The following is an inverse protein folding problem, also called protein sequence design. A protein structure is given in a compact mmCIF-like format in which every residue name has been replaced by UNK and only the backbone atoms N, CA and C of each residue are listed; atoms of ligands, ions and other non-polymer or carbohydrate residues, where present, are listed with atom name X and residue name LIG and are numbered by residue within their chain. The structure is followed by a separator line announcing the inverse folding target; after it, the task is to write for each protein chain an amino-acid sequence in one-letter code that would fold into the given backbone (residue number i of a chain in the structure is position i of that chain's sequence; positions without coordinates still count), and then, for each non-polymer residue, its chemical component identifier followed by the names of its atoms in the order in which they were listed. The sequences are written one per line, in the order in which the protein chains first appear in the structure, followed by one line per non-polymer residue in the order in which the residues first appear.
data_IF_190039740940
#
_entry.id   IF_190039740940
#
_cell.length_a   1.000
_cell.length_b   1.000
_cell.length_c   1.000
_cell.angle_alpha   90.00
_cell.angle_beta   90.00
_cell.angle_gamma   90.00
#
_symmetry.space_group_name_H-M   'P 1'
#
loop_
_entity.id
_entity.type
_entity.pdbx_description
1 polymer ?
#
# COMPACT_ATOMS: atom_id res chain seq x y z
N UNK A 1 19.83 60.17 -8.56
CA UNK A 1 20.13 61.95 -9.42
C UNK A 1 20.38 62.26 -11.16
N UNK A 2 21.57 61.16 -10.82
CA UNK A 2 22.30 61.49 -12.66
C UNK A 2 21.65 60.66 -13.21
N UNK A 3 20.89 59.54 -13.24
CA UNK A 3 19.75 59.24 -14.60
C UNK A 3 18.49 60.08 -14.91
N UNK A 4 18.01 60.56 -13.92
CA UNK A 4 16.91 61.59 -14.07
C UNK A 4 17.09 62.87 -15.24
N UNK A 5 18.83 63.53 -14.98
CA UNK A 5 19.62 64.32 -15.85
C UNK A 5 19.76 64.11 -17.07
N UNK A 6 20.14 63.11 -17.31
CA UNK A 6 20.37 62.37 -18.68
C UNK A 6 19.33 61.63 -19.72
N UNK A 7 18.00 61.83 -18.92
CA UNK A 7 16.61 60.93 -19.65
C UNK A 7 15.93 61.53 -20.16
N UNK A 8 15.86 62.92 -19.29
CA UNK A 8 14.96 64.21 -19.46
C UNK A 8 12.97 63.71 -18.95
N UNK A 9 13.71 62.80 -18.23
CA UNK A 9 12.57 61.92 -17.36
C UNK A 9 12.19 62.69 -16.41
N UNK A 10 10.87 63.10 -16.41
CA UNK A 10 10.14 63.93 -14.86
C UNK A 10 10.21 63.16 -13.70
N UNK A 11 11.08 63.75 -12.68
CA UNK A 11 11.52 63.19 -11.58
C UNK A 11 10.54 62.60 -10.46
N UNK A 12 8.74 63.34 -10.66
CA UNK A 12 7.95 62.11 -9.94
C UNK A 12 7.33 61.24 -10.92
N UNK A 13 7.93 60.63 -12.12
CA UNK A 13 7.57 59.35 -12.57
C UNK A 13 8.41 58.76 -12.41
N UNK A 14 9.89 58.99 -11.78
CA UNK A 14 11.39 58.12 -11.91
C UNK A 14 10.92 57.55 -10.57
N UNK A 15 9.91 58.67 -9.34
CA UNK A 15 10.11 58.27 -7.61
C UNK A 15 8.85 57.31 -7.81
N UNK A 16 8.04 57.44 -8.72
CA UNK A 16 6.58 56.22 -8.74
C UNK A 16 6.79 55.13 -9.32
N UNK A 17 8.05 55.25 -10.53
CA UNK A 17 8.43 53.88 -10.47
C UNK A 17 9.00 52.90 -9.87
N UNK A 18 10.25 53.22 -9.42
CA UNK A 18 11.08 53.15 -8.40
C UNK A 18 10.16 52.85 -6.63
N UNK A 19 9.54 53.15 -6.26
CA UNK A 19 8.31 53.17 -5.06
C UNK A 19 7.43 52.04 -5.37
N UNK A 20 6.84 51.77 -6.88
CA UNK A 20 5.95 50.79 -6.96
C UNK A 20 6.77 49.60 -7.53
N UNK A 21 8.05 49.60 -7.77
CA UNK A 21 8.73 48.03 -7.76
C UNK A 21 9.55 47.58 -6.34
N UNK A 22 9.86 48.89 -6.04
CA UNK A 22 10.44 48.71 -4.66
C UNK A 22 9.17 47.84 -3.40
N UNK A 23 7.74 48.56 -3.38
CA UNK A 23 6.80 48.05 -2.67
C UNK A 23 6.27 46.88 -3.14
N UNK A 24 6.57 46.51 -4.49
CA UNK A 24 6.61 44.88 -5.25
C UNK A 24 7.12 43.86 -4.51
N UNK A 25 8.23 44.44 -4.06
CA UNK A 25 9.22 43.33 -3.96
C UNK A 25 9.55 43.38 -2.50
N UNK A 26 9.04 44.58 -1.48
CA UNK A 26 8.86 44.09 -0.30
C UNK A 26 7.67 43.53 0.16
N UNK A 27 6.29 44.12 -0.59
CA UNK A 27 4.96 43.08 -0.23
C UNK A 27 5.14 41.87 -0.97
N UNK A 28 6.13 41.04 -1.17
CA UNK A 28 6.39 39.27 -1.42
C UNK A 28 5.14 39.13 0.15
N UNK A 29 3.98 38.65 0.29
CA UNK A 29 3.63 38.52 1.31
C UNK A 29 4.50 37.77 1.91
N UNK A 30 5.19 37.42 3.50
CA UNK A 30 6.01 36.47 4.34
C UNK A 30 4.69 35.10 4.40
N UNK A 31 3.66 35.34 4.45
CA UNK A 31 2.82 34.31 4.08
C UNK A 31 3.02 33.05 2.41
N UNK A 32 3.04 34.01 1.59
CA UNK A 32 3.20 33.98 0.69
C UNK A 32 4.48 32.12 0.15
N UNK A 33 5.51 33.42 0.68
CA UNK A 33 6.89 32.53 0.57
C UNK A 33 6.60 31.03 1.93
N UNK A 34 6.08 31.36 3.15
CA UNK A 34 6.11 30.15 3.90
C UNK A 34 5.14 29.13 3.42
N UNK A 35 4.08 29.65 2.84
CA UNK A 35 3.07 28.70 2.43
C UNK A 35 4.16 27.73 0.81
N UNK A 36 5.06 28.32 -0.19
CA UNK A 36 5.59 27.56 -1.07
C UNK A 36 6.88 27.13 -0.30
N UNK A 37 7.38 27.40 0.99
CA UNK A 37 8.26 26.47 1.60
C UNK A 37 7.38 25.07 2.05
N UNK A 38 6.36 25.27 2.54
CA UNK A 38 5.62 24.23 3.21
C UNK A 38 4.84 23.38 1.96
N UNK A 39 4.37 23.89 0.76
CA UNK A 39 3.83 23.15 -0.21
C UNK A 39 5.51 22.29 -0.74
N UNK A 40 6.63 22.48 -0.62
CA UNK A 40 7.48 21.92 -1.30
C UNK A 40 8.58 20.88 0.09
N UNK A 41 8.37 21.63 1.40
CA UNK A 41 9.14 20.49 2.34
C UNK A 41 8.30 19.89 2.74
N UNK A 42 7.11 19.58 2.84
CA UNK A 42 6.15 18.42 3.37
C UNK A 42 5.88 17.68 2.91
N UNK A 43 5.90 17.51 1.07
CA UNK A 43 6.13 15.94 0.35
C UNK A 43 7.07 15.37 0.86
N UNK A 44 8.30 16.30 0.55
CA UNK A 44 9.88 15.91 0.62
C UNK A 44 10.14 14.84 2.16
N UNK A 45 9.36 15.35 2.89
CA UNK A 45 9.16 14.74 4.40
C UNK A 45 8.16 13.62 4.28
N UNK A 46 7.73 14.21 4.15
CA UNK A 46 6.48 12.53 3.82
C UNK A 46 7.35 11.33 2.96
N UNK A 47 7.94 11.62 1.90
CA UNK A 47 8.68 10.95 0.73
C UNK A 47 9.80 10.22 1.65
N UNK A 48 10.65 11.15 2.65
CA UNK A 48 11.95 10.26 3.19
C UNK A 48 11.18 9.41 4.82
N UNK A 49 10.43 10.12 5.16
CA UNK A 49 9.76 8.93 6.36
C UNK A 49 8.82 7.56 5.81
N UNK A 50 8.33 7.23 4.55
CA UNK A 50 8.09 6.50 3.47
C UNK A 50 9.17 5.56 3.31
N UNK A 51 10.17 6.40 2.66
CA UNK A 51 11.85 5.56 2.54
C UNK A 51 12.63 5.04 3.39
N UNK A 52 12.40 5.84 4.70
CA UNK A 52 12.69 4.77 6.15
C UNK A 52 12.28 3.99 6.51
N UNK A 53 10.79 4.30 6.26
CA UNK A 53 9.69 3.06 6.57
C UNK A 53 9.88 1.49 5.75
N UNK A 54 9.96 1.78 4.50
CA UNK A 54 10.24 1.21 3.84
C UNK A 54 11.74 0.09 3.92
N UNK A 55 12.53 1.09 3.81
CA UNK A 55 14.27 0.35 4.61
C UNK A 55 14.21 -0.13 5.73
N UNK A 56 13.23 0.40 6.63
CA UNK A 56 12.76 -0.68 8.07
C UNK A 56 12.54 -1.92 8.00
N UNK A 57 11.72 -1.92 6.94
CA UNK A 57 10.77 -3.26 6.69
C UNK A 57 11.47 -4.26 5.94
N UNK A 58 12.70 -3.54 5.37
CA UNK A 58 13.53 -4.35 4.11
C UNK A 58 14.68 -4.92 5.45
N UNK A 59 14.86 -4.02 6.26
CA UNK A 59 16.25 -4.62 7.35
C UNK A 59 15.62 -5.50 8.33
N UNK A 60 13.97 -5.07 8.88
CA UNK A 60 13.60 -5.86 9.98
C UNK A 60 12.62 -6.66 9.19
N UNK A 61 11.99 -7.50 8.61
CA UNK A 61 11.24 -8.29 8.32
C UNK A 61 10.27 -8.96 9.26
N UNK A 62 10.87 -9.30 10.22
CA UNK A 62 10.46 -10.07 11.35
C UNK A 62 9.74 -9.21 12.09
N UNK A 63 9.88 -7.95 12.50
CA UNK A 63 9.11 -6.95 12.59
C UNK A 63 7.54 -6.39 12.32
N UNK A 64 7.31 -6.86 10.59
CA UNK A 64 6.03 -6.74 9.70
C UNK A 64 4.84 -7.47 10.53
N UNK A 65 3.41 -6.93 10.53
CA UNK A 65 2.61 -7.53 11.13
C UNK A 65 2.10 -8.73 10.23
N UNK A 66 2.87 -8.65 9.07
CA UNK A 66 2.69 -9.94 8.27
C UNK A 66 3.56 -11.17 8.84
N UNK A 67 4.28 -10.72 9.67
CA UNK A 67 5.56 -12.12 10.16
C UNK A 67 4.73 -12.54 11.40
N UNK A 68 3.85 -11.59 12.07
CA UNK A 68 2.95 -11.73 13.07
C UNK A 68 2.31 -13.65 12.69
N UNK A 69 1.90 -13.38 11.97
CA UNK A 69 0.54 -14.59 11.32
C UNK A 69 1.86 -15.84 10.84
N UNK A 70 2.64 -15.69 10.46
CA UNK A 70 3.98 -16.54 10.16
C UNK A 70 4.46 -17.35 11.73
N UNK A 71 4.56 -16.72 12.92
CA UNK A 71 4.61 -16.81 14.06
C UNK A 71 4.38 -18.02 14.53
N UNK A 72 2.83 -18.31 13.94
CA UNK A 72 1.82 -19.26 14.41
C UNK A 72 2.30 -20.73 13.57
N UNK A 73 3.14 -20.90 12.47
CA UNK A 73 3.67 -21.81 12.49
C UNK A 73 5.00 -22.24 12.57
N UNK A 74 5.99 -21.16 13.02
CA UNK A 74 6.97 -21.45 13.32
C UNK A 74 8.18 -19.98 13.24
N UNK A 75 9.20 -20.28 13.16
CA UNK A 75 10.38 -19.49 12.81
C UNK A 75 10.09 -18.80 11.13
N UNK A 76 9.44 -17.06 10.95
CA UNK A 76 9.34 -16.53 10.37
C UNK A 76 9.88 -16.73 8.83
N UNK A 77 11.19 -16.34 8.98
CA UNK A 77 12.18 -16.31 7.93
C UNK A 77 12.51 -17.85 7.56
N UNK A 78 12.21 -18.96 8.42
CA UNK A 78 11.99 -20.43 7.61
C UNK A 78 11.03 -20.43 6.58
N UNK A 79 9.54 -19.96 7.05
CA UNK A 79 8.62 -20.40 6.75
C UNK A 79 8.66 -19.28 5.21
N UNK A 80 9.17 -17.97 5.47
CA UNK A 80 9.16 -17.28 3.97
C UNK A 80 10.29 -18.57 3.28
N UNK A 81 11.15 -18.98 3.14
CA UNK A 81 12.36 -19.62 2.62
C UNK A 81 11.37 -20.69 1.96
N UNK A 82 10.45 -21.55 2.87
CA UNK A 82 10.03 -22.40 2.35
C UNK A 82 8.90 -22.26 1.18
N UNK A 83 7.97 -21.33 1.64
CA UNK A 83 7.40 -21.08 0.86
C UNK A 83 7.58 -20.39 -0.38
N UNK A 84 8.72 -19.55 -1.01
CA UNK A 84 9.22 -19.11 -1.74
C UNK A 84 9.95 -20.43 -2.69
N UNK A 85 10.76 -21.41 -1.86
CA UNK A 85 11.04 -22.46 -2.59
C UNK A 85 9.72 -23.59 -3.06
N UNK A 86 8.55 -23.37 -2.45
CA UNK A 86 7.80 -24.02 -3.01
C UNK A 86 6.90 -23.13 -4.24
N UNK A 87 6.78 -22.37 -4.25
CA UNK A 87 5.86 -21.77 -4.96
C UNK A 87 7.23 -21.56 -6.31
N UNK A 88 8.35 -21.57 -6.54
CA UNK A 88 9.35 -21.52 -7.46
C UNK A 88 9.51 -22.92 -8.15
N UNK A 89 9.11 -24.10 -7.04
CA UNK A 89 9.18 -25.59 -7.75
C UNK A 89 7.62 -26.63 -7.10
N UNK A 90 6.69 -26.02 -6.63
CA UNK A 90 5.97 -27.38 -6.33
C UNK A 90 4.34 -26.63 -6.24
N UNK A 91 4.47 -25.56 -7.58
CA UNK A 91 3.00 -24.87 -7.75
C UNK A 91 2.41 -25.72 -8.19
N UNK A 92 1.04 -26.07 -7.67
CA UNK A 92 -0.56 -26.75 -8.06
C UNK A 92 -1.31 -25.71 -8.92
N UNK A 93 -1.54 -24.75 -8.24
CA UNK A 93 -2.45 -23.58 -9.08
C UNK A 93 -1.73 -22.36 -8.63
N UNK A 94 -2.31 -21.64 -9.93
CA UNK A 94 -2.04 -20.27 -9.62
C UNK A 94 -3.59 -19.58 -10.78
N UNK A 95 -4.09 -18.32 -10.20
CA UNK A 95 -5.02 -17.83 -10.94
C UNK A 95 -5.24 -16.35 -9.81
N UNK A 96 -4.86 -15.30 -10.52
CA UNK A 96 -5.43 -13.53 -10.09
C UNK A 96 -3.78 -13.66 -9.04
N UNK A 97 -4.52 -13.47 -7.99
CA UNK A 97 -3.82 -13.55 -6.59
C UNK A 97 -3.60 -14.82 -5.79
N UNK A 98 -3.85 -15.73 -6.16
CA UNK A 98 -4.17 -16.83 -5.15
C UNK A 98 -3.12 -17.96 -5.63
N UNK A 99 -2.24 -18.64 -5.00
CA UNK A 99 -1.09 -19.31 -5.39
C UNK A 99 -1.62 -20.81 -4.64
N UNK A 100 -1.62 -21.76 -4.63
CA UNK A 100 -1.69 -23.05 -3.77
C UNK A 100 -0.37 -23.57 -4.37
N UNK A 101 0.02 -24.47 -3.35
CA UNK A 101 1.89 -25.04 -3.55
C UNK A 101 0.51 -26.26 -2.57
N UNK A 102 1.73 -27.40 -2.40
CA UNK A 102 1.95 -28.56 -1.70
C UNK A 102 0.83 -28.49 -0.52
N UNK A 103 2.22 -27.97 0.42
CA UNK A 103 2.22 -27.18 1.85
C UNK A 103 1.33 -26.06 1.97
N UNK A 104 0.93 -24.95 1.44
CA UNK A 104 0.75 -23.71 1.93
C UNK A 104 -0.61 -22.98 0.43
N UNK A 105 -1.46 -21.82 1.06
CA UNK A 105 -2.31 -21.50 0.22
C UNK A 105 -1.40 -19.90 0.10
N UNK A 106 -1.49 -19.16 -0.57
CA UNK A 106 -0.64 -17.74 -0.20
C UNK A 106 -1.99 -17.13 -1.28
N UNK A 107 -2.12 -15.83 -0.47
CA UNK A 107 -3.40 -14.70 -1.21
C UNK A 107 -2.22 -13.42 -0.86
N UNK A 108 -2.34 -12.90 -2.21
CA UNK A 108 -1.36 -11.61 -2.14
C UNK A 108 -1.77 -10.73 -2.53
N UNK A 109 -2.25 -9.68 -1.74
CA UNK A 109 -2.81 -8.33 -1.73
C UNK A 109 -2.39 -7.19 -1.97
N UNK A 110 -2.73 -5.92 -2.36
CA UNK A 110 -1.78 -4.92 -2.04
C UNK A 110 -1.19 -4.79 -1.65
N UNK A 111 -1.90 -4.54 -0.24
CA UNK A 111 -0.74 -4.55 1.08
C UNK A 111 -0.77 -5.06 2.19
N UNK A 112 -1.33 -6.66 1.91
CA UNK A 112 -1.62 -7.88 2.83
C UNK A 112 -1.22 -9.09 2.21
N UNK A 113 -0.40 -9.87 2.94
CA UNK A 113 -0.15 -11.40 2.09
C UNK A 113 -0.72 -12.19 3.10
N UNK A 114 -1.74 -13.40 2.40
CA UNK A 114 -2.71 -13.98 3.86
C UNK A 114 -1.60 -15.18 3.46
N UNK A 115 -0.86 -16.11 4.52
CA UNK A 115 -0.21 -17.26 4.10
C UNK A 115 -1.17 -19.04 4.73
N UNK A 116 -1.83 -19.74 4.24
CA UNK A 116 -2.08 -20.60 5.15
C UNK A 116 -2.06 -22.19 4.84
N UNK A 117 -1.08 -22.29 6.17
CA UNK A 117 -0.39 -24.17 5.83
C UNK A 117 -1.85 -25.13 5.53
N UNK A 118 -1.58 -25.72 4.87
CA UNK A 118 -2.74 -26.65 4.10
C UNK A 118 -3.06 -27.68 4.83
N UNK A 119 -2.12 -28.47 5.79
CA UNK A 119 -2.06 -29.67 6.23
C UNK A 119 -2.40 -29.17 7.74
N UNK A 120 -2.91 -27.80 8.04
CA UNK A 120 -3.59 -27.69 9.56
C UNK A 120 -4.69 -27.03 9.13
N UNK A 121 -5.12 -27.14 8.18
CA UNK A 121 -6.84 -26.41 7.68
C UNK A 121 -8.04 -27.43 8.80
N UNK A 122 -8.41 -27.03 9.34
CA UNK A 122 -9.23 -28.15 10.36
C UNK A 122 -11.39 -27.80 9.93
N UNK A 123 -10.91 -26.49 9.22
CA UNK A 123 -12.60 -26.19 8.60
C UNK A 123 -12.92 -25.57 7.77
N UNK A 124 -13.03 -25.91 6.74
CA UNK A 124 -13.33 -25.24 5.30
C UNK A 124 -15.20 -24.91 4.51
N UNK A 125 -15.30 -24.00 4.12
CA UNK A 125 -16.53 -23.62 4.04
C UNK A 125 -16.64 -22.81 2.83
N UNK A 126 -17.52 -22.84 1.99
CA UNK A 126 -17.50 -21.94 0.63
C UNK A 126 -18.88 -21.21 1.44
N UNK A 127 -19.06 -19.37 1.33
CA UNK A 127 -20.48 -19.13 1.13
C UNK A 127 -20.50 -18.39 0.53
N UNK A 128 -22.20 -18.19 -0.28
CA UNK A 128 -22.26 -16.68 -1.02
C UNK A 128 -22.54 -15.58 -0.09
N UNK A 129 -22.06 -14.61 -0.08
CA UNK A 129 -22.07 -13.45 0.67
C UNK A 129 -21.99 -12.16 -0.02
N UNK A 130 -23.50 -11.53 0.55
CA UNK A 130 -23.20 -9.96 -0.30
C UNK A 130 -22.47 -8.96 0.63
N UNK A 131 -21.46 -8.49 -0.87
CA UNK A 131 -20.69 -6.97 -0.07
C UNK A 131 -21.22 -5.97 -0.72
N UNK A 132 -21.29 -5.11 0.21
CA UNK A 132 -21.39 -3.43 -0.23
C UNK A 132 -20.20 -3.12 -0.89
N UNK A 133 -20.25 -2.44 -2.35
CA UNK A 133 -19.16 -2.20 -2.75
C UNK A 133 -19.32 -0.81 -3.26
N UNK A 134 -18.92 0.44 -2.57
CA UNK A 134 -19.39 1.79 -2.54
C UNK A 134 -20.68 2.07 -2.33
N UNK A 135 -21.01 3.46 -2.71
CA UNK A 135 -21.74 4.39 -1.85
C UNK A 135 -23.52 3.12 -2.15
N UNK A 136 -23.45 3.31 -2.94
CA UNK A 136 -25.20 2.36 -3.52
C UNK A 136 -25.08 1.08 -3.99
N UNK A 137 -24.28 0.13 -4.46
CA UNK A 137 -23.90 -1.02 -4.64
C UNK A 137 -23.55 -2.29 -4.14
N UNK A 138 -24.15 -3.08 -4.49
CA UNK A 138 -24.26 -4.64 -3.48
C UNK A 138 -23.79 -5.61 -4.89
N UNK A 139 -22.47 -6.57 -4.39
CA UNK A 139 -22.14 -7.31 -5.49
C UNK A 139 -22.38 -8.82 -4.26
N UNK A 140 -22.30 -9.85 -5.30
CA UNK A 140 -22.64 -11.02 -4.17
C UNK A 140 -21.20 -11.70 -4.68
N UNK A 141 -20.51 -12.24 -3.21
CA UNK A 141 -18.83 -12.33 -3.78
C UNK A 141 -19.04 -13.96 -3.18
N UNK A 142 -18.36 -14.91 -3.62
CA UNK A 142 -17.99 -16.02 -2.91
C UNK A 142 -16.75 -15.89 -2.30
N UNK A 143 -17.64 -16.36 -0.45
CA UNK A 143 -16.31 -16.18 0.74
C UNK A 143 -16.01 -17.74 0.73
N UNK A 144 -14.72 -18.21 1.32
CA UNK A 144 -13.82 -19.01 1.26
C UNK A 144 -13.39 -18.85 2.75
N UNK A 145 -13.78 -19.86 3.92
CA UNK A 145 -13.71 -19.28 5.00
C UNK A 145 -13.05 -20.30 5.26
N UNK A 146 -11.46 -20.26 5.89
CA UNK A 146 -10.57 -21.63 6.24
C UNK A 146 -9.87 -21.02 7.93
N UNK A 147 -10.23 -22.11 9.20
CA UNK A 147 -9.95 -21.92 10.36
C UNK A 147 -8.77 -23.42 9.93
N UNK A 148 -7.53 -22.78 10.83
CA UNK A 148 -6.38 -22.97 11.60
C UNK A 148 -6.37 -23.20 13.09
N UNK A 149 -6.19 -24.27 13.90
CA UNK A 149 -5.47 -24.06 14.96
C UNK A 149 -4.82 -22.75 15.79
N UNK A 150 -5.65 -22.32 16.88
CA UNK A 150 -5.05 -20.96 16.84
C UNK A 150 -4.62 -19.47 15.96
N UNK A 151 -5.53 -19.64 15.13
CA UNK A 151 -5.69 -18.79 14.39
C UNK A 151 -7.44 -18.27 14.08
N UNK A 152 -7.90 -17.37 13.99
CA UNK A 152 -9.30 -16.78 13.90
C UNK A 152 -9.30 -16.87 12.37
N UNK A 153 -10.23 -16.98 12.12
CA UNK A 153 -10.94 -17.34 10.64
C UNK A 153 -10.35 -16.58 9.63
N UNK A 154 -9.71 -16.76 8.48
CA UNK A 154 -9.33 -16.60 7.60
C UNK A 154 -10.70 -16.62 6.16
N UNK A 155 -10.68 -15.19 6.02
CA UNK A 155 -11.62 -14.85 4.72
C UNK A 155 -11.54 -14.37 3.92
N UNK A 156 -11.42 -15.05 2.51
CA UNK A 156 -11.19 -14.89 1.24
C UNK A 156 -12.30 -14.63 0.64
N UNK A 157 -12.66 -13.21 -0.38
CA UNK A 157 -14.08 -13.49 -0.93
C UNK A 157 -13.51 -13.60 -2.59
N UNK A 158 -14.03 -13.89 -3.23
CA UNK A 158 -14.38 -14.31 -4.64
C UNK A 158 -15.58 -14.00 -5.58
N UNK A 159 -14.93 -13.33 -6.55
CA UNK A 159 -16.24 -13.21 -7.38
C UNK A 159 -16.59 -14.33 -8.48
N UNK A 160 -15.77 -15.47 -8.78
CA UNK A 160 -15.78 -16.01 -9.82
C UNK A 160 -16.06 -17.34 -8.60
N UNK A 161 -17.54 -18.49 -8.90
CA UNK A 161 -17.93 -19.49 -8.39
C UNK A 161 -16.78 -20.78 -9.16
N UNK A 162 -16.48 -20.33 -10.20
CA UNK A 162 -15.82 -21.91 -10.77
C UNK A 162 -14.63 -22.04 -9.60
N UNK A 163 -13.90 -20.14 -10.09
CA UNK A 163 -12.42 -20.50 -9.57
C UNK A 163 -12.52 -20.93 -7.99
N UNK A 164 -13.75 -20.52 -6.88
CA UNK A 164 -13.31 -20.38 -5.61
C UNK A 164 -12.99 -22.21 -5.54
N UNK A 165 -14.24 -23.06 -6.33
CA UNK A 165 -14.47 -24.51 -6.45
C UNK A 165 -13.04 -25.19 -6.77
N UNK A 166 -12.27 -24.91 -7.80
CA UNK A 166 -10.93 -25.31 -8.18
C UNK A 166 -10.34 -24.70 -6.80
N UNK A 167 -10.17 -23.66 -5.98
CA UNK A 167 -9.25 -23.54 -4.79
C UNK A 167 -9.81 -24.71 -4.17
N UNK A 168 -10.81 -24.70 -3.67
CA UNK A 168 -11.61 -25.72 -2.65
C UNK A 168 -11.18 -27.24 -3.24
N UNK A 169 -11.19 -27.73 -4.34
CA UNK A 169 -10.74 -28.96 -4.89
C UNK A 169 -9.28 -29.05 -4.73
N UNK A 170 -8.70 -28.41 -5.13
CA UNK A 170 -7.28 -28.01 -4.66
C UNK A 170 -6.51 -28.59 -3.34
N UNK A 171 -7.21 -27.61 -2.28
CA UNK A 171 -6.87 -27.86 -1.12
C UNK A 171 -7.68 -29.42 -0.73
N UNK A 172 -8.47 -29.65 -1.09
CA UNK A 172 -8.71 -31.06 -0.18
C UNK A 172 -8.34 -32.09 -1.52
N UNK A 173 -7.47 -32.20 -1.91
CA UNK A 173 -7.11 -33.11 -2.93
C UNK A 173 -5.37 -33.18 -2.28
N UNK A 174 -5.17 -32.52 -1.24
CA UNK A 174 -3.54 -32.85 -0.68
C UNK A 174 -4.09 -33.58 0.59
#
# INVERSE_FOLDING_TARGET
DKLVSTSGIKESLVENYYTTYVISELDYPAAYISLMYLLSISPTVVCGLILIYVLFILLFPAVHSQSEQLNIYGSPRKIIREINYELKNKLLYKRANVYITHNYMVVSYLLKTLVVKLDEVKYLSKNLVEKKVGFNRTVEVYRLTISNPGILFHEVDFVDEDFIDKVVENIRGI
#
